data_IF_175159305865
#
_entry.id   IF_175159305865
#
_cell.length_a   1.000
_cell.length_b   1.000
_cell.length_c   1.000
_cell.angle_alpha   90.00
_cell.angle_beta   90.00
_cell.angle_gamma   90.00
#
_symmetry.space_group_name_H-M   'P 1'
#
loop_
_entity.id
_entity.type
_entity.pdbx_description
1 polymer ?
#
# COMPACT_ATOMS: atom_id res chain seq x y z
N UNK A 1 16.80 6.97 -2.37
CA UNK A 1 16.04 5.57 -1.78
C UNK A 1 16.45 4.48 -3.48
N UNK A 2 16.99 3.92 -2.99
CA UNK A 2 17.61 2.55 -3.85
C UNK A 2 16.57 1.80 -4.41
N UNK A 3 15.69 1.64 -4.55
CA UNK A 3 14.92 0.82 -5.07
C UNK A 3 14.01 1.92 -6.48
N UNK A 4 14.13 2.59 -6.51
CA UNK A 4 13.77 3.54 -7.75
C UNK A 4 15.01 4.03 -8.61
N UNK A 5 15.86 4.19 -7.99
CA UNK A 5 17.29 4.80 -8.79
C UNK A 5 18.14 3.71 -9.48
N UNK A 6 18.15 2.47 -8.99
CA UNK A 6 18.84 1.00 -9.23
C UNK A 6 18.28 0.09 -9.81
N UNK A 7 18.50 -1.02 -10.03
CA UNK A 7 17.82 -2.43 -10.67
C UNK A 7 17.75 -3.23 -9.78
N UNK A 8 16.44 -3.45 -8.80
CA UNK A 8 16.24 -4.17 -8.16
C UNK A 8 15.91 -6.07 -8.80
N UNK A 9 15.99 -6.15 -9.83
CA UNK A 9 15.86 -7.53 -10.85
C UNK A 9 17.57 -7.76 -11.15
N UNK A 10 18.26 -7.30 -10.95
CA UNK A 10 19.63 -7.08 -11.09
C UNK A 10 20.03 -7.61 -10.12
N UNK A 11 20.52 -9.70 -9.84
CA UNK A 11 21.01 -10.00 -8.10
C UNK A 11 22.43 -9.15 -7.93
N UNK A 12 22.25 -8.87 -6.94
CA UNK A 12 23.49 -8.28 -5.83
C UNK A 12 24.14 -7.01 -6.01
N UNK A 13 22.93 -6.14 -6.81
CA UNK A 13 22.81 -4.50 -6.83
C UNK A 13 21.96 -3.87 -5.51
N UNK A 14 22.48 -3.29 -4.99
CA UNK A 14 21.78 -2.56 -3.47
C UNK A 14 20.18 -2.08 -3.55
N UNK A 15 19.59 -2.05 -4.87
CA UNK A 15 18.38 -2.44 -5.07
C UNK A 15 17.87 -3.58 -4.79
N UNK A 16 18.36 -4.81 -5.22
CA UNK A 16 17.89 -6.52 -5.33
C UNK A 16 17.69 -6.63 -3.52
N UNK A 17 19.05 -6.06 -3.14
CA UNK A 17 19.44 -6.17 -1.61
C UNK A 17 17.78 -5.66 -0.80
N UNK A 18 17.74 -4.52 -0.97
CA UNK A 18 17.07 -3.68 0.04
C UNK A 18 15.66 -4.46 -0.76
N UNK A 19 15.15 -4.67 -1.93
CA UNK A 19 13.53 -5.52 -1.79
C UNK A 19 13.52 -6.40 -1.25
N UNK A 20 14.67 -7.61 -1.17
CA UNK A 20 14.99 -8.84 0.06
C UNK A 20 14.54 -8.03 1.02
N UNK A 21 15.32 -7.47 1.86
CA UNK A 21 15.45 -6.83 3.08
C UNK A 21 13.79 -6.87 3.23
N UNK A 22 13.18 -5.57 2.94
CA UNK A 22 11.75 -5.70 2.78
C UNK A 22 10.74 -6.70 2.79
N UNK A 23 11.15 -8.00 1.98
CA UNK A 23 9.92 -8.87 1.89
C UNK A 23 10.45 -9.80 2.92
N UNK A 24 11.66 -9.81 3.38
CA UNK A 24 12.15 -10.71 4.77
C UNK A 24 10.81 -10.10 5.77
N UNK A 25 11.44 -8.58 5.59
CA UNK A 25 10.70 -7.78 7.23
C UNK A 25 9.24 -8.32 6.71
N UNK A 26 8.79 -8.24 5.60
CA UNK A 26 7.03 -8.73 5.40
C UNK A 26 6.61 -9.99 6.01
N UNK A 27 7.57 -11.22 5.61
CA UNK A 27 7.60 -12.54 6.13
C UNK A 27 7.56 -12.36 7.44
N UNK A 28 8.72 -12.22 8.60
CA UNK A 28 8.43 -11.45 9.88
C UNK A 28 7.59 -10.97 10.28
N UNK A 29 7.11 -9.54 9.59
CA UNK A 29 5.93 -9.27 10.34
C UNK A 29 4.30 -9.83 10.46
N UNK A 30 4.27 -10.60 9.25
CA UNK A 30 3.38 -11.46 8.85
C UNK A 30 3.50 -12.72 10.42
N UNK A 31 4.76 -13.63 10.15
CA UNK A 31 4.96 -14.36 11.29
C UNK A 31 4.48 -13.80 12.80
N UNK A 32 5.03 -13.11 13.16
CA UNK A 32 4.90 -12.15 14.35
C UNK A 32 3.34 -12.07 14.94
N UNK A 33 2.52 -11.41 13.75
CA UNK A 33 1.37 -10.74 14.03
C UNK A 33 0.25 -12.07 14.11
N UNK A 34 0.58 -13.57 13.31
CA UNK A 34 -0.08 -13.88 13.20
C UNK A 34 -0.40 -15.36 14.44
N UNK A 35 0.81 -14.86 15.07
CA UNK A 35 1.07 -15.65 16.25
C UNK A 35 0.31 -15.05 17.50
N UNK A 36 -0.57 -13.84 17.71
CA UNK A 36 -0.85 -13.16 18.33
C UNK A 36 -2.62 -13.09 17.98
N UNK A 37 -2.99 -12.60 19.53
CA UNK A 37 -4.64 -12.47 19.33
C UNK A 37 -4.92 -10.81 18.98
N UNK A 38 -6.23 -10.31 18.49
CA UNK A 38 -6.17 -8.76 18.16
C UNK A 38 -6.29 -8.01 19.45
N UNK A 39 -6.45 -8.40 20.40
CA UNK A 39 -6.19 -7.78 21.85
C UNK A 39 -4.36 -7.22 22.46
N UNK A 40 -3.73 -8.67 21.80
CA UNK A 40 -1.93 -8.11 21.79
C UNK A 40 -1.60 -7.54 20.98
N UNK A 41 -1.90 -7.76 19.57
CA UNK A 41 -1.81 -6.36 19.02
C UNK A 41 -2.25 -5.18 19.07
N UNK A 42 -3.49 -4.82 19.19
CA UNK A 42 -4.23 -3.40 20.18
C UNK A 42 -3.03 -3.02 20.94
N UNK A 43 -2.84 -3.83 21.74
CA UNK A 43 -1.88 -3.43 23.09
C UNK A 43 -0.10 -3.36 22.62
N UNK A 44 0.13 -3.76 21.65
CA UNK A 44 1.60 -3.58 21.69
C UNK A 44 1.72 -2.92 20.22
N UNK A 45 0.60 -2.44 19.55
CA UNK A 45 0.43 -1.58 18.86
C UNK A 45 0.31 -0.02 19.20
N UNK A 46 -0.05 0.08 20.07
CA UNK A 46 -0.67 1.53 21.02
C UNK A 46 0.91 2.04 21.17
N UNK A 47 0.96 3.30 20.64
CA UNK A 47 2.22 4.69 20.45
C UNK A 47 1.82 5.27 21.61
N UNK A 48 2.47 5.49 22.70
CA UNK A 48 1.82 6.20 23.67
C UNK A 48 2.06 8.07 23.81
N UNK A 49 3.20 7.92 23.05
CA UNK A 49 3.57 9.49 22.87
C UNK A 49 4.30 9.63 21.13
N UNK A 50 2.55 10.03 20.50
CA UNK A 50 3.41 9.99 18.94
C UNK A 50 4.45 10.95 18.38
N UNK A 51 5.55 10.79 17.82
CA UNK A 51 5.82 12.12 17.50
C UNK A 51 5.01 13.00 16.03
N UNK A 52 4.61 14.04 17.08
CA UNK A 52 3.34 14.64 15.74
C UNK A 52 3.49 16.38 16.63
N UNK A 53 4.12 17.02 16.05
CA UNK A 53 4.02 18.45 16.91
C UNK A 53 2.58 19.44 16.52
N UNK A 54 1.57 19.02 15.62
CA UNK A 54 0.67 19.19 15.03
C UNK A 54 -0.23 18.65 15.51
N UNK A 55 0.00 17.26 16.44
CA UNK A 55 -1.53 16.99 16.69
C UNK A 55 -2.66 17.00 17.31
N UNK A 56 -2.41 18.27 18.40
CA UNK A 56 -3.48 18.55 18.60
C UNK A 56 -4.31 19.56 17.84
N UNK A 57 -3.35 20.63 16.98
CA UNK A 57 -4.13 21.15 16.29
C UNK A 57 -5.04 20.19 14.97
N UNK A 58 -4.13 19.09 14.35
CA UNK A 58 -5.02 18.12 13.70
C UNK A 58 -6.16 17.55 14.49
N UNK A 59 -6.32 17.26 15.79
CA UNK A 59 -7.14 16.58 16.09
C UNK A 59 -8.91 17.53 16.63
N UNK A 60 -8.09 19.12 16.93
CA UNK A 60 -9.23 20.13 16.83
C UNK A 60 -9.76 20.33 15.43
N UNK A 61 -8.71 20.25 14.49
CA UNK A 61 -9.48 20.33 12.99
C UNK A 61 -10.06 19.75 12.60
N UNK A 62 -10.00 18.37 12.85
CA UNK A 62 -10.95 17.02 12.16
C UNK A 62 -12.12 17.32 13.25
N UNK A 63 -12.14 17.51 14.32
CA UNK A 63 -13.41 17.21 15.13
C UNK A 63 -14.55 18.38 14.86
N UNK A 64 -13.48 19.55 14.30
CA UNK A 64 -14.56 20.41 13.96
C UNK A 64 -14.90 20.54 12.01
N UNK A 65 -14.17 19.87 11.32
CA UNK A 65 -14.24 19.82 9.92
C UNK A 65 -14.53 18.38 9.44
N UNK A 66 -14.54 17.65 10.07
CA UNK A 66 -14.69 15.95 9.75
C UNK A 66 -16.35 15.79 9.27
N UNK A 67 -16.60 15.53 7.94
CA UNK A 67 -17.81 15.10 7.30
C UNK A 67 -18.35 14.05 7.94
N UNK A 68 -17.46 13.24 8.35
CA UNK A 68 -17.88 11.47 8.85
C UNK A 68 -17.82 11.50 10.49
N UNK A 69 -18.90 12.09 10.80
CA UNK A 69 -19.19 12.26 12.36
C UNK A 69 -19.60 10.51 12.63
N UNK A 70 -20.56 10.25 11.71
CA UNK A 70 -21.02 8.99 12.16
C UNK A 70 -19.93 7.39 12.12
N UNK A 71 -20.20 6.62 12.86
CA UNK A 71 -19.00 5.42 12.44
C UNK A 71 -18.95 4.91 11.43
N UNK A 72 -19.79 4.60 11.16
CA UNK A 72 -19.87 4.12 9.40
C UNK A 72 -19.31 4.64 8.34
N UNK A 73 -19.01 5.46 8.71
CA UNK A 73 -18.28 7.03 7.60
C UNK A 73 -16.38 6.55 7.50
N UNK A 74 -16.25 6.24 8.36
CA UNK A 74 -14.88 6.12 9.31
C UNK A 74 -14.24 4.93 8.46
N UNK A 75 -13.20 4.70 7.67
CA UNK A 75 -12.65 3.59 7.00
C UNK A 75 -12.03 3.27 8.16
N UNK A 76 -11.51 3.43 8.78
CA UNK A 76 -10.44 2.71 9.89
C UNK A 76 -11.57 2.00 10.78
N UNK A 77 -12.55 2.37 11.22
CA UNK A 77 -13.11 2.37 12.06
C UNK A 77 -13.91 0.08 11.68
N UNK A 78 -14.44 0.81 10.24
CA UNK A 78 -14.92 -0.12 9.18
C UNK A 78 -14.27 -1.79 9.56
N UNK A 79 -12.64 -1.33 9.50
CA UNK A 79 -11.71 -2.68 9.46
C UNK A 79 -11.84 -3.03 10.70
N UNK A 80 -11.37 -2.53 12.19
CA UNK A 80 -11.14 -2.27 13.40
C UNK A 80 -12.60 -3.26 13.83
N UNK A 81 -13.72 -2.53 13.81
CA UNK A 81 -14.91 -3.64 13.96
C UNK A 81 -15.50 -4.49 13.30
N UNK A 82 -14.75 -4.84 12.14
CA UNK A 82 -14.73 -6.21 11.50
C UNK A 82 -14.82 -7.21 11.84
N UNK A 83 -15.78 -8.32 12.03
CA UNK A 83 -15.52 -9.63 12.69
C UNK A 83 -14.84 -10.57 11.29
N UNK A 84 -14.01 -9.93 10.44
CA UNK A 84 -12.95 -10.40 9.88
C UNK A 84 -11.85 -9.52 9.65
N UNK A 85 -11.02 -9.81 10.78
CA UNK A 85 -9.93 -8.57 10.98
C UNK A 85 -8.55 -9.83 10.99
N UNK A 86 -8.47 -9.53 9.70
CA UNK A 86 -7.02 -10.47 8.94
C UNK A 86 -5.58 -10.14 9.93
N UNK A 87 -5.16 -10.94 10.20
CA UNK A 87 -3.85 -10.45 10.60
C UNK A 87 -2.08 -10.90 9.98
N UNK A 88 -1.33 -9.78 10.50
CA UNK A 88 -0.15 -9.97 9.30
C UNK A 88 -0.94 -9.44 7.41
N UNK A 89 0.83 -9.20 7.22
CA UNK A 89 0.79 -8.85 6.26
C UNK A 89 0.40 -9.87 5.55
N UNK A 90 -0.53 -9.62 4.13
CA UNK A 90 -0.94 -10.79 2.87
C UNK A 90 -0.73 -10.47 1.58
N UNK A 91 -1.57 -11.00 0.68
CA UNK A 91 -1.61 -10.72 -0.64
C UNK A 91 -2.47 -9.60 -1.58
N UNK A 92 -3.63 -9.16 -0.03
CA UNK A 92 -4.57 -7.90 -0.39
C UNK A 92 -3.71 -6.63 0.30
N UNK A 93 -3.13 -6.88 1.38
CA UNK A 93 -2.14 -5.48 1.35
C UNK A 93 -1.37 -5.60 0.64
N UNK A 94 -0.76 -6.08 0.34
CA UNK A 94 0.37 -5.75 -1.02
C UNK A 94 -0.21 -5.24 -1.63
N UNK A 95 -1.23 -6.06 -2.50
CA UNK A 95 -1.72 -5.40 -3.67
C UNK A 95 -2.68 -4.10 -3.62
N UNK A 96 -3.24 -3.52 -2.23
CA UNK A 96 -4.08 -2.17 -1.99
C UNK A 96 -2.45 -1.57 -1.95
N UNK A 97 -1.71 -1.60 -1.39
CA UNK A 97 -0.62 -0.69 -1.20
C UNK A 97 0.11 -0.63 -2.64
N UNK A 98 -0.14 -1.54 -3.54
CA UNK A 98 0.78 -0.89 -5.08
C UNK A 98 -0.24 -0.67 -5.63
N UNK A 99 -1.85 -0.52 -5.41
CA UNK A 99 -2.79 0.14 -6.13
C UNK A 99 -3.08 1.37 -6.00
N UNK A 100 -2.49 2.11 -4.70
CA UNK A 100 -2.48 2.80 -4.61
C UNK A 100 -1.22 3.98 -4.73
N UNK A 101 -0.31 3.37 -5.07
CA UNK A 101 0.84 4.14 -5.70
C UNK A 101 0.95 3.97 -7.29
N UNK A 102 0.08 2.93 -8.36
CA UNK A 102 -0.16 2.65 -9.68
C UNK A 102 -1.79 3.51 -9.68
N UNK A 103 -2.70 3.12 -9.07
CA UNK A 103 -3.79 3.54 -9.55
C UNK A 103 -4.53 5.15 -10.32
N UNK A 104 -3.91 6.05 -9.61
CA UNK A 104 -3.70 7.31 -10.01
C UNK A 104 -3.22 7.53 -10.92
N UNK A 105 -2.04 7.03 -11.78
CA UNK A 105 -1.62 7.00 -12.89
C UNK A 105 -2.35 6.54 -14.15
N UNK A 106 -2.84 4.89 -13.97
CA UNK A 106 -3.99 4.32 -14.61
C UNK A 106 -4.76 5.27 -15.38
N UNK A 107 -5.43 5.74 -13.64
CA UNK A 107 -6.75 5.81 -14.07
C UNK A 107 -7.22 7.70 -14.23
N UNK A 108 -6.26 8.11 -13.69
CA UNK A 108 -6.24 9.73 -14.03
C UNK A 108 -5.22 10.42 -14.20
N UNK A 109 -4.52 10.02 -14.86
CA UNK A 109 -2.91 10.26 -15.67
C UNK A 109 -2.89 11.66 -15.77
N UNK A 110 -3.50 12.15 -16.45
CA UNK A 110 -4.01 13.99 -16.81
C UNK A 110 -3.45 14.86 -15.58
N UNK A 111 -4.81 14.46 -14.52
CA UNK A 111 -4.71 15.05 -13.27
C UNK A 111 -3.41 15.19 -12.59
N UNK A 112 -2.42 14.18 -12.39
CA UNK A 112 -1.37 14.43 -11.92
C UNK A 112 -0.01 14.70 -12.98
N UNK A 113 -0.55 15.27 -13.75
CA UNK A 113 0.27 15.51 -14.55
C UNK A 113 1.47 14.53 -15.74
N UNK A 114 0.54 13.38 -15.54
CA UNK A 114 1.18 12.83 -17.08
C UNK A 114 0.38 12.98 -18.22
N UNK A 115 1.40 13.29 -18.98
CA UNK A 115 0.68 14.34 -20.02
C UNK A 115 1.19 12.89 -21.63
N UNK A 116 0.56 13.30 -22.64
CA UNK A 116 0.94 12.37 -23.79
C UNK A 116 1.74 10.70 -23.47
N UNK A 117 1.15 10.14 -22.36
CA UNK A 117 2.13 8.89 -22.16
C UNK A 117 1.41 7.58 -22.83
N UNK A 118 1.93 6.92 -24.09
CA UNK A 118 1.86 5.93 -24.90
C UNK A 118 0.97 4.99 -23.90
N UNK A 119 0.03 3.96 -24.94
CA UNK A 119 0.13 2.71 -24.17
C UNK A 119 1.38 2.07 -23.69
N UNK A 120 2.24 1.77 -24.65
CA UNK A 120 3.62 1.35 -24.20
C UNK A 120 4.20 1.81 -22.95
N UNK A 121 3.81 3.18 -22.59
CA UNK A 121 4.50 3.65 -22.01
C UNK A 121 3.97 3.64 -20.41
N UNK A 122 2.54 3.17 -20.01
CA UNK A 122 1.64 2.88 -19.38
C UNK A 122 2.05 1.51 -19.15
N UNK A 123 1.64 0.09 -19.95
CA UNK A 123 2.36 -1.09 -20.01
C UNK A 123 3.70 -1.19 -19.41
N UNK A 124 4.93 -0.40 -19.73
CA UNK A 124 6.13 -0.24 -19.24
C UNK A 124 5.85 0.00 -17.65
N UNK A 125 5.49 0.77 -17.49
CA UNK A 125 5.44 1.71 -16.39
C UNK A 125 4.56 0.43 -14.91
N UNK A 126 3.70 -0.27 -15.84
CA UNK A 126 2.62 -1.59 -15.08
C UNK A 126 3.46 -2.65 -15.04
N UNK A 127 4.52 -3.05 -15.68
CA UNK A 127 5.19 -3.84 -15.98
C UNK A 127 6.42 -3.91 -14.59
N UNK A 128 7.31 -2.65 -14.75
CA UNK A 128 8.19 -2.03 -13.65
C UNK A 128 7.34 -2.59 -12.40
N UNK A 129 6.16 -2.07 -11.87
CA UNK A 129 5.26 -2.25 -10.31
C UNK A 129 4.64 -3.87 -10.66
N UNK A 130 4.79 -4.72 -11.61
CA UNK A 130 4.72 -5.90 -11.32
C UNK A 130 5.96 -7.03 -10.79
N UNK A 131 7.33 -5.88 -11.25
CA UNK A 131 8.54 -6.51 -10.87
C UNK A 131 8.57 -6.04 -9.57
N UNK A 132 8.27 -5.07 -8.98
CA UNK A 132 8.46 -4.57 -7.82
C UNK A 132 7.25 -5.14 -6.61
N UNK A 133 6.12 -5.74 -7.18
CA UNK A 133 5.35 -6.48 -6.27
C UNK A 133 5.62 -8.10 -6.21
N UNK A 134 6.27 -8.76 -7.66
CA UNK A 134 7.10 -9.93 -7.06
C UNK A 134 7.93 -10.07 -6.24
N UNK A 135 8.72 -8.74 -6.39
CA UNK A 135 10.40 -8.89 -5.61
C UNK A 135 10.10 -8.63 -4.00
N UNK A 136 8.84 -8.05 -3.53
CA UNK A 136 8.18 -7.70 -2.29
C UNK A 136 7.51 -8.67 -1.76
N UNK A 137 6.96 -10.06 -2.36
CA UNK A 137 6.77 -11.08 -1.66
C UNK A 137 5.13 -11.30 -2.42
N UNK A 138 4.43 -10.34 -3.44
CA UNK A 138 3.29 -10.35 -3.96
C UNK A 138 3.11 -11.26 -5.07
N UNK A 139 2.06 -12.47 -4.90
CA UNK A 139 2.14 -13.79 -6.13
C UNK A 139 1.16 -12.80 -7.44
N UNK A 140 1.81 -13.67 -8.14
CA UNK A 140 1.68 -13.28 -10.20
C UNK A 140 0.20 -12.60 -10.41
N UNK A 141 -0.63 -13.60 -9.34
CA UNK A 141 -2.42 -13.76 -9.47
C UNK A 141 -2.69 -12.30 -9.12
N UNK A 142 -2.22 -11.35 -7.88
CA UNK A 142 -2.70 -10.36 -7.62
C UNK A 142 -1.67 -9.05 -8.11
N UNK A 143 -0.75 -9.57 -9.33
CA UNK A 143 -0.26 -7.96 -9.30
C UNK A 143 -1.25 -7.67 -10.45
N UNK A 144 -1.07 -6.38 -10.38
CA UNK A 144 -2.11 -5.30 -11.18
C UNK A 144 -1.24 -5.65 -12.58
N UNK A 145 -1.95 -5.90 -13.28
CA UNK A 145 -2.30 -5.72 -14.84
C UNK A 145 -3.02 -4.33 -15.54
N UNK A 146 -2.33 -4.03 -16.44
CA UNK A 146 -2.95 -3.36 -17.55
C UNK A 146 -4.10 -3.97 -18.61
N UNK A 147 -5.33 -3.88 -18.56
CA UNK A 147 -6.31 -4.74 -19.25
C UNK A 147 -7.20 -3.29 -19.41
N UNK A 148 -6.74 -3.18 -20.97
CA UNK A 148 -7.42 -1.83 -21.57
C UNK A 148 -8.79 -2.21 -21.42
N UNK A 149 -9.77 -3.02 -21.01
CA UNK A 149 -11.34 -3.47 -21.14
C UNK A 149 -11.71 -2.10 -19.87
N UNK A 150 -11.21 -1.73 -18.78
CA UNK A 150 -11.57 -0.38 -18.25
C UNK A 150 -12.08 0.92 -18.93
N UNK A 151 -11.63 0.55 -19.73
CA UNK A 151 -12.18 2.24 -20.35
C UNK A 151 -13.18 2.33 -21.30
N UNK A 152 -13.58 1.50 -21.55
CA UNK A 152 -15.28 1.45 -22.37
C UNK A 152 -16.86 1.04 -21.60
N UNK A 153 -16.55 1.69 -19.86
CA UNK A 153 -17.39 2.05 -19.77
C UNK A 153 -17.38 2.82 -18.70
N UNK A 154 -17.23 4.12 -19.23
CA UNK A 154 -17.83 5.87 -18.97
C UNK A 154 -18.00 6.16 -20.27
#
# INVERSE_FOLDING_TARGET
>A
MSWYNGEPWVKGTQAYKDMQATHKMHLMMRKKLCQMDNEQIDAVSKIAEPYCSDREILLEDFATACPFEKLGQRPYIMMSESPYRPKGINNMDLAAVQGAFVGMFLLRPQDIGVHDATDKDIEAFCHMWRCYGYYLGLEDEYVITYKKCAYDVF
#
